data_IF_683949093031
#
_entry.id   IF_683949093031
#
_cell.length_a   1.000
_cell.length_b   1.000
_cell.length_c   1.000
_cell.angle_alpha   90.00
_cell.angle_beta   90.00
_cell.angle_gamma   90.00
#
_symmetry.space_group_name_H-M   'P 1'
#
loop_
_entity.id
_entity.type
_entity.pdbx_description
1 polymer ?
#
# COMPACT_ATOMS: atom_id res chain seq x y z
N UNK A 1 -7.47 47.24 34.84
CA UNK A 1 -6.70 46.24 35.30
C UNK A 1 -7.39 44.79 35.58
N UNK A 2 -7.39 43.45 35.26
CA UNK A 2 -7.46 42.96 33.75
C UNK A 2 -7.92 42.23 33.69
N UNK A 3 -8.82 41.95 32.48
CA UNK A 3 -10.03 41.19 32.44
C UNK A 3 -9.48 40.00 30.63
N UNK A 4 -8.14 40.78 30.37
CA UNK A 4 -7.54 40.33 29.10
C UNK A 4 -7.12 39.03 28.78
N UNK A 5 -6.96 38.46 29.87
CA UNK A 5 -5.85 37.48 29.81
C UNK A 5 -6.30 36.20 29.89
N UNK A 6 -7.70 36.03 30.26
CA UNK A 6 -8.29 34.97 30.72
C UNK A 6 -9.06 34.24 29.36
N UNK A 7 -9.00 35.13 28.23
CA UNK A 7 -9.50 34.83 26.51
C UNK A 7 -8.92 34.22 25.99
N UNK A 8 -7.29 33.99 26.16
CA UNK A 8 -6.11 33.46 25.48
C UNK A 8 -5.91 32.24 25.69
N UNK A 9 -6.08 31.92 26.77
CA UNK A 9 -5.65 30.54 27.22
C UNK A 9 -6.68 29.33 26.70
N UNK A 10 -7.90 29.52 26.31
CA UNK A 10 -9.30 28.97 25.51
C UNK A 10 -9.11 28.45 24.31
N UNK A 11 -8.51 29.78 23.38
CA UNK A 11 -8.37 29.32 22.71
C UNK A 11 -7.35 28.95 21.65
N UNK A 12 -5.94 28.81 22.77
CA UNK A 12 -4.50 27.94 22.47
C UNK A 12 -4.64 26.45 22.34
N UNK A 13 -5.28 26.05 23.62
CA UNK A 13 -5.33 24.37 24.25
C UNK A 13 -6.30 23.69 23.54
N UNK A 14 -7.78 24.22 22.26
CA UNK A 14 -8.20 23.61 21.94
C UNK A 14 -8.00 23.07 20.48
N UNK A 15 -6.73 23.71 20.03
CA UNK A 15 -6.25 23.35 18.93
C UNK A 15 -4.91 22.28 18.41
N UNK A 16 -4.13 22.26 20.39
CA UNK A 16 -3.44 21.53 20.34
C UNK A 16 -4.38 19.62 20.69
N UNK A 17 -5.46 19.92 21.27
CA UNK A 17 -6.29 18.57 21.52
C UNK A 17 -6.95 18.00 20.05
N UNK A 18 -7.13 19.02 19.33
CA UNK A 18 -7.89 18.49 17.59
C UNK A 18 -6.30 17.80 17.19
N UNK A 19 -5.37 18.47 16.83
CA UNK A 19 -4.30 18.02 15.95
C UNK A 19 -3.63 16.94 16.33
N UNK A 20 -3.74 16.46 18.21
CA UNK A 20 -3.36 14.91 18.37
C UNK A 20 -4.58 13.65 17.58
N UNK A 21 -5.55 14.27 17.85
CA UNK A 21 -6.78 13.61 17.35
C UNK A 21 -6.51 13.09 16.49
N UNK A 22 -6.57 14.42 14.89
CA UNK A 22 -6.25 13.77 13.47
C UNK A 22 -4.97 13.22 12.98
N UNK A 23 -3.35 13.15 13.73
CA UNK A 23 -2.43 12.33 14.14
C UNK A 23 -3.08 11.34 13.95
N UNK A 24 -4.11 11.27 15.32
CA UNK A 24 -4.19 9.51 15.54
C UNK A 24 -5.28 8.90 14.54
N UNK A 25 -5.66 9.43 13.98
CA UNK A 25 -6.36 8.77 12.70
C UNK A 25 -5.78 9.00 11.05
N UNK A 26 -4.43 9.68 10.72
CA UNK A 26 -3.90 9.25 10.12
C UNK A 26 -3.06 8.49 10.39
N UNK A 27 -2.51 7.89 11.30
CA UNK A 27 -1.61 7.21 11.98
C UNK A 27 -1.95 5.25 11.48
N UNK A 28 -3.41 5.74 11.76
CA UNK A 28 -4.22 4.21 11.84
C UNK A 28 -4.54 4.28 10.69
N UNK A 29 -4.44 4.43 9.72
CA UNK A 29 -4.38 4.88 7.61
C UNK A 29 -3.20 5.03 7.21
N UNK A 30 -2.37 3.80 7.38
CA UNK A 30 -1.18 4.04 6.72
C UNK A 30 -1.98 4.62 5.42
N UNK A 31 -1.84 5.68 4.81
CA UNK A 31 -1.81 6.05 4.04
C UNK A 31 -1.64 5.15 2.66
N UNK A 32 -2.73 4.53 1.99
CA UNK A 32 -2.59 3.43 1.20
C UNK A 32 -1.48 3.88 -0.08
N UNK A 33 -0.35 3.75 -0.30
CA UNK A 33 0.91 4.05 -0.78
C UNK A 33 0.63 3.99 -2.31
N UNK A 34 1.53 4.39 -2.88
CA UNK A 34 0.84 4.04 -4.57
C UNK A 34 1.33 2.84 -4.92
N UNK A 35 0.10 2.04 -5.12
CA UNK A 35 0.29 0.64 -5.16
C UNK A 35 1.07 0.07 -6.01
N UNK A 36 2.28 -0.53 -5.46
CA UNK A 36 3.11 -0.79 -5.77
C UNK A 36 2.81 -1.70 -6.98
N UNK A 37 3.51 -1.08 -8.29
CA UNK A 37 3.10 -1.89 -9.85
C UNK A 37 4.02 -3.38 -9.96
N UNK A 38 2.75 -4.40 -10.32
CA UNK A 38 3.23 -5.52 -10.22
C UNK A 38 4.66 -6.09 -10.93
N UNK A 39 5.68 -6.07 -10.63
CA UNK A 39 7.22 -5.94 -11.49
C UNK A 39 7.42 -6.98 -12.59
N UNK A 40 6.67 -8.03 -12.52
CA UNK A 40 6.19 -9.14 -13.63
C UNK A 40 5.70 -8.49 -14.67
N UNK A 41 4.65 -7.91 -14.67
CA UNK A 41 3.39 -7.19 -15.59
C UNK A 41 4.44 -5.31 -16.33
N UNK A 42 4.90 -5.33 -14.79
CA UNK A 42 4.61 -3.35 -15.27
C UNK A 42 3.63 -2.59 -14.80
N UNK A 43 2.52 -2.69 -14.18
CA UNK A 43 1.60 -2.17 -14.14
C UNK A 43 0.48 -2.77 -15.29
N UNK A 44 0.91 -3.32 -16.35
CA UNK A 44 -0.31 -3.92 -17.15
C UNK A 44 -1.22 -4.81 -17.08
N UNK A 45 -1.08 -5.88 -16.09
CA UNK A 45 -1.70 -6.83 -15.64
C UNK A 45 -1.81 -7.57 -16.95
N UNK A 46 -0.75 -7.62 -18.12
CA UNK A 46 -0.77 -8.53 -18.94
C UNK A 46 0.43 -8.80 -19.24
N UNK A 47 0.91 -10.30 -19.66
CA UNK A 47 1.96 -10.62 -19.82
C UNK A 47 1.64 -11.50 -21.44
N UNK A 48 2.95 -11.37 -22.00
CA UNK A 48 2.97 -12.39 -23.31
C UNK A 48 2.30 -13.70 -23.31
N UNK A 49 2.20 -14.75 -24.23
CA UNK A 49 1.29 -15.80 -24.07
C UNK A 49 3.01 -16.80 -23.51
N UNK A 50 2.24 -17.71 -22.66
CA UNK A 50 3.15 -18.67 -22.27
C UNK A 50 3.95 -19.55 -23.53
N UNK A 51 2.45 -20.09 -24.15
CA UNK A 51 2.72 -20.81 -25.65
C UNK A 51 3.91 -20.32 -26.68
N UNK A 52 3.56 -18.97 -26.78
CA UNK A 52 4.70 -18.28 -28.24
C UNK A 52 6.43 -18.61 -27.38
N UNK A 53 6.33 -19.19 -26.39
CA UNK A 53 8.01 -19.76 -26.58
C UNK A 53 8.10 -21.04 -26.55
N UNK A 54 7.25 -21.67 -27.12
CA UNK A 54 6.97 -23.01 -27.74
C UNK A 54 6.32 -23.20 -28.74
N UNK A 55 5.54 -22.38 -29.25
CA UNK A 55 5.47 -22.32 -30.43
C UNK A 55 6.09 -21.66 -31.37
N UNK A 56 6.51 -22.02 -32.82
CA UNK A 56 7.33 -21.57 -33.78
C UNK A 56 6.44 -19.92 -34.21
N UNK A 57 5.80 -19.02 -33.49
CA UNK A 57 4.99 -17.75 -33.54
C UNK A 57 3.71 -17.91 -33.99
N UNK A 58 2.59 -19.43 -33.52
CA UNK A 58 1.96 -19.53 -33.15
C UNK A 58 1.00 -18.76 -31.74
N UNK A 59 0.11 -18.04 -31.96
CA UNK A 59 -0.74 -17.80 -30.18
C UNK A 59 -1.66 -18.27 -30.07
N UNK A 60 -2.08 -19.90 -31.13
CA UNK A 60 -3.36 -20.27 -31.35
C UNK A 60 -3.60 -21.13 -29.91
N UNK A 61 -2.77 -21.25 -28.64
CA UNK A 61 -2.60 -22.03 -28.02
C UNK A 61 -4.02 -22.10 -26.76
N UNK A 62 -4.90 -22.84 -26.34
CA UNK A 62 -5.97 -22.48 -25.35
C UNK A 62 -5.82 -21.51 -24.51
N UNK A 63 -4.68 -21.40 -23.61
CA UNK A 63 -4.44 -20.68 -22.45
C UNK A 63 -4.56 -19.37 -23.08
N UNK A 64 -4.19 -18.45 -24.18
CA UNK A 64 -4.12 -17.46 -25.28
C UNK A 64 -5.51 -17.26 -25.91
N UNK A 65 -6.12 -18.31 -25.75
CA UNK A 65 -7.45 -18.14 -27.11
C UNK A 65 -6.84 -17.35 -27.94
N UNK A 66 -6.29 -17.80 -28.64
CA UNK A 66 -5.40 -17.11 -30.33
C UNK A 66 -4.77 -15.71 -29.22
N UNK A 67 -5.13 -14.75 -28.79
CA UNK A 67 -4.80 -13.28 -28.30
C UNK A 67 -3.72 -13.29 -28.02
N UNK A 68 -2.48 -14.08 -27.99
CA UNK A 68 -1.40 -14.27 -27.66
C UNK A 68 -0.93 -13.41 -26.17
N UNK A 69 -1.90 -12.82 -25.35
CA UNK A 69 -1.63 -12.55 -24.13
C UNK A 69 -2.42 -12.91 -23.35
N UNK A 70 -1.90 -13.20 -22.35
CA UNK A 70 -2.58 -13.37 -20.78
C UNK A 70 -2.64 -12.67 -19.58
N UNK A 71 -3.10 -13.22 -18.77
CA UNK A 71 -3.24 -12.53 -17.19
C UNK A 71 -2.00 -12.86 -16.81
N UNK A 72 -1.35 -11.71 -15.79
CA UNK A 72 -0.30 -11.91 -15.25
C UNK A 72 -0.08 -12.70 -14.66
N UNK A 73 0.26 -14.02 -14.06
CA UNK A 73 0.39 -15.12 -13.16
C UNK A 73 0.68 -14.31 -11.78
N UNK A 74 1.37 -13.50 -11.70
CA UNK A 74 2.19 -12.84 -10.49
C UNK A 74 1.38 -11.78 -9.67
N UNK A 75 0.16 -11.16 -10.85
CA UNK A 75 -0.95 -10.13 -10.00
C UNK A 75 -2.49 -10.36 -10.29
N UNK A 76 -2.34 -11.96 -11.46
CA UNK A 76 -4.11 -12.51 -11.16
C UNK A 76 -4.57 -11.38 -12.34
N UNK A 77 -3.88 -10.98 -13.09
CA UNK A 77 -4.61 -9.23 -13.76
C UNK A 77 -4.65 -8.26 -13.34
N UNK A 78 -4.26 -7.79 -12.28
CA UNK A 78 -4.55 -6.88 -11.50
C UNK A 78 -3.86 -5.51 -12.06
N UNK A 79 -2.62 -6.12 -12.48
CA UNK A 79 -1.20 -4.86 -12.67
C UNK A 79 -0.85 -4.37 -11.29
N UNK A 80 -1.09 -4.02 -9.97
CA UNK A 80 -0.82 -4.16 -8.87
C UNK A 80 -0.33 -5.17 -8.21
N UNK A 81 0.76 -5.14 -7.70
CA UNK A 81 1.45 -6.07 -6.37
C UNK A 81 0.78 -6.22 -5.38
N UNK A 82 0.13 -7.15 -5.25
CA UNK A 82 -0.43 -7.22 -3.31
C UNK A 82 0.85 -6.95 -2.46
N UNK A 83 0.71 -5.60 -1.39
CA UNK A 83 1.37 -5.63 -0.52
C UNK A 83 0.94 -6.73 0.66
N UNK A 84 2.02 -7.57 1.29
CA UNK A 84 1.32 -8.86 1.94
C UNK A 84 1.75 -7.84 3.57
N UNK A 85 0.90 -7.33 4.24
CA UNK A 85 1.07 -6.99 5.26
C UNK A 85 1.77 -8.28 6.45
N UNK A 86 3.33 -7.85 6.94
CA UNK A 86 3.84 -8.68 8.00
C UNK A 86 3.44 -7.23 8.94
N UNK A 87 3.29 -8.35 10.08
CA UNK A 87 3.43 -7.63 11.67
C UNK A 87 4.56 -7.90 12.45
N UNK A 88 5.19 -7.08 12.40
CA UNK A 88 6.99 -7.85 12.83
C UNK A 88 6.22 -7.05 14.30
N UNK A 89 6.74 -8.00 15.35
CA UNK A 89 6.18 -7.73 17.04
C UNK A 89 7.74 -7.43 17.33
N UNK A 90 7.99 -6.38 18.00
CA UNK A 90 9.27 -5.90 18.24
C UNK A 90 9.10 -6.42 20.01
N UNK A 91 9.86 -7.50 20.71
CA UNK A 91 10.04 -6.94 22.42
C UNK A 91 11.23 -6.07 22.69
N UNK A 92 10.79 -5.26 23.53
CA UNK A 92 11.42 -4.35 24.11
C UNK A 92 12.43 -4.83 24.65
N UNK A 93 14.00 -5.07 25.04
CA UNK A 93 14.57 -5.60 25.60
C UNK A 93 14.57 -4.88 27.42
N UNK A 94 14.03 -6.29 28.11
CA UNK A 94 13.68 -5.46 29.33
C UNK A 94 15.08 -5.21 30.35
N UNK A 95 15.99 -4.19 30.08
CA UNK A 95 16.46 -3.74 30.82
C UNK A 95 16.88 -3.55 32.34
N UNK A 96 16.21 -4.76 32.98
CA UNK A 96 17.21 -5.10 34.56
C UNK A 96 17.98 -4.96 34.86
N UNK A 97 18.15 -3.43 35.20
CA UNK A 97 19.41 -3.17 35.84
C UNK A 97 19.74 -3.79 37.17
N UNK A 98 20.12 -4.77 37.54
CA UNK A 98 20.21 -5.22 38.95
C UNK A 98 21.73 -4.85 39.62
#
# INVERSE_FOLDING_TARGET
MLPAVLTQVATGLSVLAGAVLVKSVMDQKPMAGPFQRCPTCNGTGRITCICNRWSDGDSGCRTCAGSGRMACSSCGGSGTGRPIPVQISVRQPTNRNS
#
